data_IF_238305933146
#
_entry.id   IF_238305933146
#
_cell.length_a   1.000
_cell.length_b   1.000
_cell.length_c   1.000
_cell.angle_alpha   90.00
_cell.angle_beta   90.00
_cell.angle_gamma   90.00
#
_symmetry.space_group_name_H-M   'P 1'
#
loop_
_entity.id
_entity.type
_entity.pdbx_description
1 polymer ?
#
# COMPACT_ATOMS: atom_id res chain seq x y z
N UNK A 1 -15.05 -13.64 29.42
CA UNK A 1 -13.94 -13.34 30.38
C UNK A 1 -15.03 -11.30 29.84
N UNK A 2 -15.04 -11.17 31.18
CA UNK A 2 -15.39 -9.45 31.11
C UNK A 2 -14.17 -8.75 31.67
N UNK A 3 -14.11 -7.62 30.68
CA UNK A 3 -12.70 -6.91 30.95
C UNK A 3 -13.10 -5.75 31.61
N UNK A 4 -12.23 -5.24 32.80
CA UNK A 4 -12.84 -4.43 33.78
C UNK A 4 -12.54 -2.84 32.97
N UNK A 5 -13.83 -1.96 33.00
CA UNK A 5 -13.76 -0.68 32.76
C UNK A 5 -12.82 0.20 32.44
N UNK A 6 -11.92 -0.51 33.68
CA UNK A 6 -10.65 0.40 33.33
C UNK A 6 -9.65 -0.50 32.69
N UNK A 7 -9.65 -1.29 32.20
CA UNK A 7 -9.02 -2.26 31.48
C UNK A 7 -9.50 -1.87 29.78
N UNK A 8 -10.23 -1.71 29.77
CA UNK A 8 -11.17 -1.32 28.45
C UNK A 8 -10.00 -0.02 28.21
N UNK A 9 -10.34 1.40 29.10
CA UNK A 9 -9.66 2.61 28.83
C UNK A 9 -8.35 2.10 28.53
N UNK A 10 -7.32 1.71 29.48
CA UNK A 10 -5.96 1.50 29.40
C UNK A 10 -5.55 1.37 27.97
N UNK A 11 -6.50 -0.14 27.44
CA UNK A 11 -6.43 -0.43 26.19
C UNK A 11 -6.41 0.74 24.80
N UNK A 12 -7.50 1.20 25.11
CA UNK A 12 -7.99 2.40 24.35
C UNK A 12 -7.27 3.31 23.77
N UNK A 13 -6.32 4.12 24.92
CA UNK A 13 -5.27 4.92 25.15
C UNK A 13 -3.97 3.87 24.77
N UNK A 14 -3.82 2.91 24.60
CA UNK A 14 -2.68 2.36 23.84
C UNK A 14 -2.87 2.52 22.19
N UNK A 15 -3.87 2.06 21.89
CA UNK A 15 -3.86 1.50 20.79
C UNK A 15 -4.14 3.26 19.82
N UNK A 16 -4.64 4.04 20.83
CA UNK A 16 -4.59 5.58 20.02
C UNK A 16 -3.04 6.13 19.48
N UNK A 17 -2.35 6.09 20.83
CA UNK A 17 -0.63 6.68 20.76
C UNK A 17 -0.19 6.17 19.66
N UNK A 18 -0.68 4.77 19.54
CA UNK A 18 0.41 3.97 18.71
C UNK A 18 -0.54 3.91 17.08
N UNK A 19 -1.40 4.23 16.87
CA UNK A 19 -2.24 4.75 15.57
C UNK A 19 -2.01 6.04 15.40
N UNK A 20 -1.81 6.93 16.00
CA UNK A 20 -1.21 8.46 15.74
C UNK A 20 0.53 8.20 15.56
N UNK A 21 0.90 7.70 16.41
CA UNK A 21 2.58 7.25 15.74
C UNK A 21 2.63 6.89 14.60
N UNK A 22 2.02 5.88 13.94
CA UNK A 22 2.54 5.15 12.83
C UNK A 22 1.55 6.12 11.85
N UNK A 23 0.76 6.87 12.22
CA UNK A 23 0.04 7.77 10.79
C UNK A 23 0.42 9.26 10.90
N UNK A 24 1.85 9.58 11.98
CA UNK A 24 2.74 10.13 11.78
C UNK A 24 4.02 10.35 11.70
N UNK A 25 4.40 9.62 11.42
CA UNK A 25 5.93 8.63 11.24
C UNK A 25 5.53 8.65 9.23
N UNK A 26 4.34 8.36 8.92
CA UNK A 26 4.19 8.40 7.52
C UNK A 26 4.19 9.67 6.78
N UNK A 27 5.61 9.79 5.99
CA UNK A 27 6.17 11.37 5.33
C UNK A 27 5.16 12.10 4.97
N UNK A 28 4.14 13.35 5.09
CA UNK A 28 3.80 14.23 4.09
C UNK A 28 5.33 14.71 3.64
N UNK A 29 6.34 13.46 3.50
CA UNK A 29 7.26 14.44 2.10
C UNK A 29 6.96 14.83 0.98
N UNK A 30 7.86 15.85 0.22
CA UNK A 30 7.25 16.07 -1.22
C UNK A 30 7.18 14.62 -1.82
N UNK A 31 6.11 14.55 -2.74
CA UNK A 31 6.36 13.49 -3.72
C UNK A 31 7.89 13.62 -4.62
N UNK A 32 8.74 12.75 -4.71
CA UNK A 32 9.63 13.28 -5.90
C UNK A 32 8.91 13.76 -7.06
N UNK A 33 9.03 14.49 -7.74
CA UNK A 33 8.31 15.32 -9.07
C UNK A 33 8.79 13.88 -9.99
N UNK A 34 7.28 13.66 -11.17
CA UNK A 34 7.38 12.49 -11.93
C UNK A 34 8.81 13.08 -12.55
N UNK A 35 9.25 11.85 -13.30
CA UNK A 35 10.78 12.56 -14.16
C UNK A 35 9.99 12.70 -15.20
N UNK A 36 10.88 13.53 -16.02
CA UNK A 36 9.99 14.48 -16.98
C UNK A 36 9.86 13.52 -18.10
N UNK A 37 10.46 12.19 -17.85
CA UNK A 37 10.14 11.07 -18.95
C UNK A 37 9.07 10.23 -18.68
N UNK A 38 8.34 10.34 -17.81
CA UNK A 38 6.69 9.77 -17.51
C UNK A 38 5.51 10.06 -18.28
N UNK A 39 6.28 11.39 -18.38
CA UNK A 39 4.70 12.36 -18.82
C UNK A 39 4.73 12.11 -20.49
N UNK A 40 5.78 11.88 -20.75
CA UNK A 40 5.97 12.12 -22.72
C UNK A 40 5.22 10.96 -23.06
N UNK A 41 4.61 10.13 -22.82
CA UNK A 41 3.81 9.05 -23.54
C UNK A 41 2.35 8.92 -22.79
N UNK A 42 1.32 10.12 -23.07
CA UNK A 42 0.37 9.54 -23.06
C UNK A 42 -0.53 8.64 -24.10
N UNK A 43 -0.33 7.46 -23.61
CA UNK A 43 -0.78 6.02 -23.66
C UNK A 43 -1.12 5.47 -22.53
N UNK A 44 -1.40 4.99 -21.42
CA UNK A 44 -1.26 4.02 -20.35
C UNK A 44 -1.78 3.23 -21.41
N UNK A 45 -2.49 3.05 -22.16
CA UNK A 45 -3.20 1.64 -22.80
C UNK A 45 -2.38 0.68 -23.76
N UNK A 46 -0.93 0.96 -24.05
CA UNK A 46 -0.34 0.11 -24.84
C UNK A 46 0.91 -0.72 -23.94
N UNK A 47 0.56 -2.12 -24.05
CA UNK A 47 1.71 -2.76 -23.10
C UNK A 47 2.99 -2.51 -23.90
N UNK A 48 3.75 -2.20 -23.26
CA UNK A 48 5.47 -2.21 -23.71
C UNK A 48 5.71 -3.92 -23.78
N UNK A 49 6.28 -3.68 -25.28
CA UNK A 49 6.43 -5.64 -25.70
C UNK A 49 7.68 -5.59 -24.75
N UNK A 50 7.41 -6.37 -23.80
CA UNK A 50 8.82 -6.77 -22.65
C UNK A 50 9.64 -7.92 -23.74
N UNK A 51 11.06 -7.80 -23.70
CA UNK A 51 11.82 -8.97 -24.03
C UNK A 51 11.40 -10.17 -23.42
N UNK A 52 11.04 -11.39 -23.57
CA UNK A 52 11.21 -12.67 -23.29
C UNK A 52 10.07 -12.91 -22.63
N UNK A 53 8.57 -12.54 -23.05
CA UNK A 53 7.13 -12.98 -22.64
C UNK A 53 6.97 -14.32 -23.00
N UNK A 54 7.83 -15.03 -21.88
CA UNK A 54 7.42 -16.46 -22.19
C UNK A 54 6.43 -17.18 -21.44
N UNK A 55 4.95 -17.13 -21.86
CA UNK A 55 3.55 -17.61 -21.34
C UNK A 55 3.48 -18.41 -20.52
N UNK A 56 3.86 -18.03 -19.27
CA UNK A 56 4.18 -19.07 -17.95
C UNK A 56 2.49 -19.00 -17.53
N UNK A 57 1.56 -19.77 -17.56
CA UNK A 57 0.59 -20.10 -17.07
C UNK A 57 0.59 -19.33 -15.24
N UNK A 58 0.01 -18.52 -14.96
CA UNK A 58 -0.73 -18.07 -13.86
C UNK A 58 -0.94 -19.35 -12.66
N UNK A 59 -0.08 -19.15 -11.10
CA UNK A 59 -0.56 -20.31 -10.39
C UNK A 59 -1.91 -20.48 -9.82
N UNK A 60 -2.59 -19.32 -10.48
CA UNK A 60 -3.76 -19.23 -9.66
C UNK A 60 -4.85 -19.08 -11.01
N UNK A 61 -4.79 -19.72 -11.94
CA UNK A 61 -5.36 -19.97 -13.45
C UNK A 61 -6.14 -20.96 -13.13
N UNK A 62 -5.90 -22.56 -12.23
CA UNK A 62 -6.63 -23.17 -11.90
C UNK A 62 -7.85 -23.04 -10.86
N UNK A 63 -8.22 -21.85 -10.69
CA UNK A 63 -9.28 -21.30 -9.17
C UNK A 63 -9.34 -20.68 -9.60
N UNK A 64 -9.92 -19.84 -10.90
CA UNK A 64 -10.73 -18.99 -11.57
C UNK A 64 -11.78 -19.79 -12.38
#
# INVERSE_FOLDING_TARGET
MQKSLPQIVRLTVVFAVIGLAVAGCGRKGDLDPPSANATKTGDSSKPTPQPGTVDRPFILDPLL
#
